data_IF_794324943417
#
_entry.id   IF_794324943417
#
_cell.length_a   1.000
_cell.length_b   1.000
_cell.length_c   1.000
_cell.angle_alpha   90.00
_cell.angle_beta   90.00
_cell.angle_gamma   90.00
#
_symmetry.space_group_name_H-M   'P 1'
#
loop_
_entity.id
_entity.type
_entity.pdbx_description
1 polymer ?
#
# COMPACT_ATOMS: atom_id res chain seq x y z
N UNK A 1 16.44 -65.11 -3.82
CA UNK A 1 15.82 -63.68 -5.18
C UNK A 1 15.19 -64.50 -6.41
N UNK A 2 14.52 -63.84 -6.88
CA UNK A 2 13.80 -64.38 -7.48
C UNK A 2 13.12 -63.88 -8.93
N UNK A 3 12.53 -63.97 -9.99
CA UNK A 3 11.81 -63.39 -11.13
C UNK A 3 10.16 -63.59 -11.23
N UNK A 4 9.51 -63.07 -12.31
CA UNK A 4 8.51 -63.28 -12.38
C UNK A 4 8.34 -63.98 -13.85
N UNK A 5 8.59 -65.72 -14.19
CA UNK A 5 8.61 -66.03 -15.79
C UNK A 5 7.29 -66.56 -15.83
N UNK A 6 6.95 -65.38 -16.89
CA UNK A 6 5.63 -65.12 -17.73
C UNK A 6 4.92 -67.08 -17.41
N UNK A 7 5.15 -67.60 -17.87
CA UNK A 7 4.57 -69.26 -18.29
C UNK A 7 4.56 -70.01 -17.20
N UNK A 8 5.59 -69.71 -15.75
CA UNK A 8 5.79 -70.16 -14.61
C UNK A 8 5.59 -69.65 -13.40
N UNK A 9 5.47 -68.40 -13.34
CA UNK A 9 5.20 -67.42 -12.21
C UNK A 9 6.88 -67.61 -11.42
N UNK A 10 6.55 -67.29 -10.42
CA UNK A 10 8.29 -66.75 -9.84
C UNK A 10 8.90 -67.83 -10.02
N UNK A 11 9.91 -67.71 -10.48
CA UNK A 11 10.98 -68.52 -9.76
C UNK A 11 12.02 -68.45 -9.99
N UNK A 12 13.07 -69.21 -8.93
CA UNK A 12 14.35 -68.97 -8.22
C UNK A 12 15.73 -68.26 -9.34
N UNK A 13 16.56 -67.66 -9.37
CA UNK A 13 17.43 -66.86 -10.16
C UNK A 13 18.32 -68.69 -10.32
N UNK A 14 19.03 -68.94 -11.52
CA UNK A 14 19.12 -70.31 -11.99
C UNK A 14 21.17 -70.25 -11.59
N UNK A 15 21.20 -69.22 -11.02
CA UNK A 15 23.11 -69.33 -10.53
C UNK A 15 23.34 -68.03 -9.54
N UNK A 16 24.45 -68.09 -9.07
CA UNK A 16 24.97 -67.17 -7.90
C UNK A 16 25.08 -65.64 -8.82
N UNK A 17 25.92 -66.05 -10.33
CA UNK A 17 26.13 -65.02 -11.03
C UNK A 17 25.40 -64.25 -11.56
N UNK A 18 23.50 -64.29 -11.40
CA UNK A 18 22.93 -64.44 -12.14
C UNK A 18 21.81 -63.25 -11.33
N UNK A 19 21.46 -62.11 -11.92
CA UNK A 19 20.94 -60.63 -11.42
C UNK A 19 19.10 -61.11 -11.95
N UNK A 20 18.04 -60.62 -10.60
CA UNK A 20 17.00 -60.17 -10.95
C UNK A 20 17.19 -58.54 -11.11
N UNK A 21 15.84 -58.01 -11.93
CA UNK A 21 16.03 -57.16 -12.02
C UNK A 21 14.56 -56.48 -11.72
N UNK A 22 14.28 -55.44 -10.85
CA UNK A 22 12.65 -55.06 -10.58
C UNK A 22 12.53 -53.69 -10.55
N UNK A 23 11.41 -53.37 -11.29
CA UNK A 23 10.91 -51.78 -11.13
C UNK A 23 9.86 -51.71 -10.14
N UNK A 24 10.50 -50.10 -9.53
CA UNK A 24 9.19 -50.12 -8.60
C UNK A 24 8.61 -48.51 -8.70
N UNK A 25 7.58 -48.40 -8.91
CA UNK A 25 6.19 -47.79 -8.69
C UNK A 25 5.47 -47.25 -8.17
N UNK A 26 5.38 -45.88 -7.78
CA UNK A 26 4.74 -45.43 -6.33
C UNK A 26 3.05 -44.26 -7.67
N UNK A 27 2.07 -44.93 -6.52
CA UNK A 27 0.57 -44.67 -6.48
C UNK A 27 0.54 -42.83 -5.97
N UNK A 28 -0.23 -42.51 -6.49
CA UNK A 28 -0.53 -41.42 -6.25
C UNK A 28 -1.08 -40.99 -4.55
N UNK A 29 -1.18 -41.79 -4.43
CA UNK A 29 -1.66 -42.08 -2.72
C UNK A 29 -0.13 -42.31 -1.91
N UNK A 30 0.79 -42.56 -2.47
CA UNK A 30 2.10 -42.83 -2.10
C UNK A 30 2.27 -44.11 -1.57
N UNK A 31 1.55 -45.36 -2.24
CA UNK A 31 1.96 -46.76 -2.45
C UNK A 31 3.21 -46.75 -3.04
N UNK A 32 3.86 -48.48 -2.57
CA UNK A 32 5.30 -48.90 -3.13
C UNK A 32 4.59 -49.92 -3.70
N UNK A 33 4.32 -49.84 -5.15
CA UNK A 33 4.58 -51.49 -6.14
C UNK A 33 5.88 -52.07 -6.64
N UNK A 34 6.05 -52.79 -6.59
CA UNK A 34 7.37 -53.70 -7.13
C UNK A 34 6.93 -54.73 -8.10
N UNK A 35 7.54 -54.48 -9.27
CA UNK A 35 7.04 -55.35 -10.66
C UNK A 35 8.55 -56.11 -10.71
N UNK A 36 8.33 -57.39 -10.53
CA UNK A 36 9.53 -58.35 -10.90
C UNK A 36 9.75 -58.58 -12.36
N UNK A 37 11.10 -58.85 -12.61
CA UNK A 37 11.89 -59.18 -13.88
C UNK A 37 11.47 -60.08 -14.07
N UNK A 38 10.97 -60.04 -15.84
CA UNK A 38 10.46 -61.44 -16.18
C UNK A 38 12.19 -62.41 -16.71
N UNK A 39 13.00 -62.41 -16.48
CA UNK A 39 14.34 -63.12 -16.77
C UNK A 39 15.22 -63.50 -15.82
N UNK A 40 16.36 -63.88 -15.93
CA UNK A 40 17.18 -63.95 -14.75
C UNK A 40 19.05 -63.40 -16.05
N UNK A 41 19.48 -62.48 -15.09
CA UNK A 41 20.34 -61.54 -16.29
C UNK A 41 21.97 -61.34 -15.50
N UNK A 42 22.91 -61.41 -16.61
CA UNK A 42 24.26 -61.38 -16.00
C UNK A 42 23.98 -59.54 -15.82
N UNK A 43 25.61 -58.96 -15.47
CA UNK A 43 25.69 -58.08 -14.84
C UNK A 43 25.68 -57.05 -15.86
N UNK A 44 26.31 -56.96 -17.18
CA UNK A 44 25.79 -56.23 -18.00
C UNK A 44 24.18 -56.28 -18.93
N UNK A 45 23.41 -57.68 -19.03
CA UNK A 45 22.20 -57.62 -19.65
C UNK A 45 21.17 -56.97 -18.59
N UNK A 46 21.53 -57.04 -16.74
CA UNK A 46 20.86 -56.52 -15.86
C UNK A 46 20.88 -54.71 -16.08
N UNK A 47 21.85 -54.29 -16.53
CA UNK A 47 22.08 -52.76 -16.36
C UNK A 47 21.01 -52.57 -17.80
N UNK A 48 21.14 -53.24 -18.90
CA UNK A 48 20.34 -52.82 -20.09
C UNK A 48 18.95 -53.23 -20.39
N UNK A 49 18.88 -53.98 -19.39
CA UNK A 49 17.31 -54.54 -19.05
C UNK A 49 16.44 -53.68 -19.18
N UNK A 50 15.34 -53.81 -20.20
CA UNK A 50 14.27 -52.33 -19.86
C UNK A 50 13.08 -52.67 -19.34
N UNK A 51 12.03 -51.33 -19.07
CA UNK A 51 10.81 -52.12 -18.65
C UNK A 51 10.46 -53.45 -19.12
N UNK A 52 9.45 -54.16 -18.15
CA UNK A 52 8.48 -55.32 -18.85
C UNK A 52 7.55 -55.04 -19.63
N UNK A 53 7.12 -55.44 -21.03
CA UNK A 53 6.20 -54.83 -22.09
C UNK A 53 5.00 -55.55 -21.05
N UNK A 54 4.22 -56.36 -20.47
CA UNK A 54 2.77 -56.68 -20.05
C UNK A 54 3.37 -56.49 -18.62
N UNK A 55 2.62 -55.07 -18.22
CA UNK A 55 2.33 -54.38 -16.94
C UNK A 55 1.13 -54.45 -15.86
N UNK A 56 0.87 -54.41 -14.90
CA UNK A 56 -0.19 -54.65 -14.38
C UNK A 56 -1.09 -53.10 -14.35
N UNK A 57 -1.80 -53.33 -14.77
CA UNK A 57 -2.79 -51.48 -15.15
C UNK A 57 -2.90 -50.64 -13.69
N UNK A 58 -2.72 -51.51 -12.54
CA UNK A 58 -2.40 -50.58 -11.64
C UNK A 58 -1.10 -49.66 -11.60
N UNK A 59 0.17 -50.27 -11.94
CA UNK A 59 1.29 -49.61 -12.45
C UNK A 59 1.16 -48.82 -13.77
N UNK A 60 0.52 -49.02 -14.83
CA UNK A 60 0.19 -48.31 -16.11
C UNK A 60 -0.67 -47.17 -15.99
N UNK A 61 -1.53 -47.22 -15.40
CA UNK A 61 -2.86 -46.09 -15.13
C UNK A 61 -2.14 -45.10 -13.92
N UNK A 62 -2.05 -45.81 -12.50
CA UNK A 62 -2.11 -45.16 -12.04
C UNK A 62 -0.88 -44.73 -10.88
N UNK A 63 -0.05 -45.12 -11.83
CA UNK A 63 1.59 -44.65 -10.79
C UNK A 63 2.61 -44.32 -11.56
N UNK A 64 3.63 -43.87 -11.05
CA UNK A 64 4.86 -43.62 -11.67
C UNK A 64 5.71 -44.25 -11.69
N UNK A 65 6.85 -44.62 -12.54
CA UNK A 65 8.01 -45.48 -12.53
C UNK A 65 9.25 -44.61 -11.78
N UNK A 66 9.74 -44.99 -10.58
CA UNK A 66 10.36 -44.26 -9.60
C UNK A 66 11.91 -44.66 -9.25
N UNK A 67 12.08 -46.16 -9.69
CA UNK A 67 13.46 -46.95 -9.80
C UNK A 67 13.74 -48.11 -10.57
N UNK A 68 14.91 -48.82 -10.63
CA UNK A 68 15.07 -50.16 -10.94
C UNK A 68 16.32 -50.52 -9.83
N UNK A 69 15.97 -51.98 -9.77
CA UNK A 69 16.73 -52.43 -8.49
C UNK A 69 17.35 -53.49 -9.35
N UNK A 70 18.67 -53.70 -9.32
CA UNK A 70 19.33 -55.07 -9.67
C UNK A 70 19.81 -55.53 -8.19
N UNK A 71 19.25 -57.03 -8.28
CA UNK A 71 19.83 -57.78 -6.85
C UNK A 71 20.90 -59.06 -7.34
N UNK A 72 21.89 -59.32 -7.31
CA UNK A 72 22.27 -60.74 -7.52
C UNK A 72 21.94 -61.60 -6.23
N UNK A 73 21.81 -63.16 -6.79
CA UNK A 73 21.67 -64.46 -6.75
C UNK A 73 22.70 -64.07 -5.09
N UNK A 74 21.79 -64.61 -4.05
CA UNK A 74 22.39 -64.88 -2.80
C UNK A 74 22.89 -63.47 -1.95
N UNK A 75 22.87 -62.02 -2.55
CA UNK A 75 23.68 -60.96 -2.30
C UNK A 75 22.60 -60.51 -1.22
N UNK A 76 23.05 -59.92 -0.51
CA UNK A 76 22.25 -58.84 0.61
C UNK A 76 22.14 -57.05 -0.13
N UNK A 77 23.29 -56.68 -0.88
CA UNK A 77 23.22 -55.55 -1.27
C UNK A 77 22.48 -56.00 -2.79
N UNK A 78 21.73 -54.39 -2.75
CA UNK A 78 21.21 -53.78 -3.94
C UNK A 78 21.73 -52.75 -4.98
N UNK A 79 21.69 -52.71 -6.05
CA UNK A 79 21.82 -51.21 -6.78
C UNK A 79 20.42 -50.87 -7.01
N UNK A 80 20.46 -49.72 -7.19
CA UNK A 80 19.39 -48.65 -7.40
C UNK A 80 19.38 -47.20 -8.42
N UNK A 81 18.59 -47.68 -9.33
CA UNK A 81 18.99 -46.59 -10.48
C UNK A 81 17.58 -45.71 -10.83
N UNK A 82 17.54 -44.54 -10.74
CA UNK A 82 16.37 -43.75 -10.82
C UNK A 82 16.13 -43.09 -12.00
N UNK A 83 14.84 -43.05 -12.93
CA UNK A 83 14.88 -42.99 -14.50
C UNK A 83 15.31 -41.61 -14.57
N UNK A 84 14.97 -40.70 -13.57
CA UNK A 84 15.14 -39.09 -13.13
C UNK A 84 16.60 -38.66 -12.61
N UNK A 85 17.67 -37.56 -13.11
CA UNK A 85 18.60 -36.98 -12.49
C UNK A 85 18.23 -35.82 -11.80
N UNK A 86 16.94 -35.08 -12.36
CA UNK A 86 16.95 -33.90 -11.84
C UNK A 86 15.66 -33.86 -10.70
N UNK A 87 16.11 -33.19 -9.39
CA UNK A 87 15.25 -33.06 -8.26
C UNK A 87 14.71 -31.77 -8.67
N UNK A 88 13.86 -31.22 -8.55
CA UNK A 88 12.68 -30.05 -8.47
C UNK A 88 12.43 -29.41 -7.09
N UNK A 89 13.43 -28.67 -7.50
CA UNK A 89 13.89 -27.74 -5.97
C UNK A 89 13.10 -26.22 -6.29
N UNK A 90 11.47 -26.43 -5.12
CA UNK A 90 11.29 -24.39 -5.61
C UNK A 90 12.17 -24.00 -4.97
N UNK A 91 12.48 -23.01 -5.85
CA UNK A 91 13.24 -21.51 -5.11
C UNK A 91 12.13 -20.84 -4.83
N UNK A 92 12.77 -19.62 -3.73
CA UNK A 92 11.46 -18.57 -3.34
C UNK A 92 11.81 -17.94 -4.45
N UNK A 93 10.67 -17.05 -4.87
CA UNK A 93 10.04 -15.93 -5.29
C UNK A 93 11.06 -14.63 -4.75
N UNK A 94 12.26 -14.67 -4.93
CA UNK A 94 13.58 -13.67 -5.01
C UNK A 94 13.41 -12.25 -5.47
N UNK A 95 12.25 -12.46 -6.36
CA UNK A 95 12.36 -11.20 -7.32
C UNK A 95 11.06 -10.76 -7.89
N UNK A 96 10.80 -9.97 -7.59
CA UNK A 96 8.45 -9.88 -8.21
C UNK A 96 9.01 -9.40 -9.22
N UNK A 97 9.92 -8.65 -9.77
CA UNK A 97 9.96 -7.70 -10.97
C UNK A 97 9.67 -8.59 -12.68
N UNK A 98 9.82 -10.12 -12.40
CA UNK A 98 9.73 -10.70 -13.11
C UNK A 98 8.13 -11.45 -13.78
N UNK A 99 7.17 -10.63 -13.05
CA UNK A 99 5.58 -10.82 -13.44
C UNK A 99 5.46 -9.26 -14.15
N UNK A 100 5.89 -9.16 -15.09
CA UNK A 100 5.01 -8.51 -16.16
C UNK A 100 4.92 -6.81 -16.17
N UNK A 101 5.97 -5.84 -15.74
CA UNK A 101 5.64 -4.49 -15.38
C UNK A 101 4.96 -4.45 -14.26
N UNK A 102 4.20 -4.97 -13.07
CA UNK A 102 3.36 -4.88 -12.12
C UNK A 102 3.54 -4.75 -11.29
N UNK A 103 5.15 -4.27 -11.21
CA UNK A 103 5.78 -3.44 -10.16
C UNK A 103 6.33 -2.08 -10.40
N UNK A 104 5.64 -1.52 -10.11
CA UNK A 104 5.66 0.20 -10.18
C UNK A 104 6.38 0.74 -9.57
N UNK A 105 7.66 1.77 -10.11
CA UNK A 105 8.59 2.68 -9.61
C UNK A 105 10.02 2.58 -10.25
N UNK A 106 10.88 2.96 -9.93
CA UNK A 106 12.34 2.70 -9.80
C UNK A 106 13.31 1.66 -10.06
N UNK A 107 14.30 1.10 -10.46
CA UNK A 107 15.02 0.18 -10.08
C UNK A 107 15.06 -0.19 -8.60
N UNK A 108 14.64 -1.09 -8.12
CA UNK A 108 15.14 -1.44 -6.86
C UNK A 108 13.82 -1.07 -5.73
N UNK A 109 12.85 0.08 -6.20
CA UNK A 109 11.66 -0.19 -5.56
C UNK A 109 10.31 -1.21 -5.92
N UNK A 110 9.55 -1.28 -4.73
CA UNK A 110 8.65 -2.34 -4.98
C UNK A 110 6.89 -2.02 -4.44
N UNK A 111 6.29 -0.85 -5.49
CA UNK A 111 5.18 -0.63 -5.41
C UNK A 111 4.46 -0.98 -6.37
N UNK A 112 3.60 -1.80 -5.73
CA UNK A 112 2.41 -2.60 -6.39
C UNK A 112 1.43 -1.85 -7.15
N UNK A 113 2.33 -0.35 -7.92
CA UNK A 113 1.34 0.98 -7.97
C UNK A 113 2.27 1.34 -8.86
N UNK A 114 1.53 1.73 -10.50
CA UNK A 114 1.96 2.01 -11.40
C UNK A 114 3.08 3.84 -11.01
N UNK A 115 4.21 4.16 -11.36
CA UNK A 115 5.07 5.45 -11.10
C UNK A 115 4.34 6.48 -11.25
N UNK A 116 2.78 6.68 -12.14
CA UNK A 116 1.75 7.69 -11.86
C UNK A 116 1.27 7.55 -10.54
N UNK A 117 0.56 6.53 -10.33
CA UNK A 117 0.04 6.34 -9.01
C UNK A 117 0.37 6.15 -8.18
N UNK A 118 1.44 5.99 -7.67
CA UNK A 118 2.33 6.80 -6.89
C UNK A 118 2.51 7.77 -6.33
N UNK A 119 3.11 8.38 -7.40
CA UNK A 119 3.21 9.61 -7.81
C UNK A 119 1.86 10.72 -6.82
N UNK A 120 0.55 10.07 -7.67
CA UNK A 120 -0.51 10.65 -7.35
C UNK A 120 -0.73 10.41 -6.24
N UNK A 121 -0.37 9.14 -5.58
CA UNK A 121 -0.84 9.33 -3.99
C UNK A 121 0.37 9.99 -3.05
N UNK A 122 1.79 10.05 -3.54
CA UNK A 122 2.52 10.98 -2.44
C UNK A 122 1.78 12.43 -2.61
N UNK A 123 1.59 12.64 -3.80
CA UNK A 123 1.52 14.33 -4.23
C UNK A 123 -0.31 14.37 -3.75
N UNK A 124 -0.95 13.96 -4.21
CA UNK A 124 -2.28 14.17 -3.42
C UNK A 124 -2.86 13.48 -2.32
N UNK A 125 -2.54 12.62 -1.23
CA UNK A 125 -2.45 12.34 -0.33
C UNK A 125 -1.58 13.08 1.00
N UNK A 126 -0.70 13.64 0.46
CA UNK A 126 0.22 14.47 1.76
C UNK A 126 -0.36 16.13 1.79
N UNK A 127 -1.06 16.23 0.65
CA UNK A 127 -1.90 18.01 0.39
C UNK A 127 -2.97 18.06 1.26
N UNK A 128 -3.38 16.69 2.56
CA UNK A 128 -4.58 16.82 2.99
C UNK A 128 -3.53 16.70 4.53
N UNK A 129 -2.67 16.34 5.00
CA UNK A 129 -1.93 16.47 6.06
C UNK A 129 -0.29 17.27 6.26
N UNK A 130 -0.29 18.60 6.88
CA UNK A 130 0.05 19.13 7.49
C UNK A 130 1.41 18.73 7.60
N UNK A 131 2.22 18.30 7.04
CA UNK A 131 3.63 17.65 7.43
C UNK A 131 5.39 18.73 7.26
N UNK A 132 4.85 19.52 6.65
CA UNK A 132 6.36 20.26 6.32
C UNK A 132 6.09 22.47 6.44
N UNK A 133 4.48 22.85 6.46
CA UNK A 133 4.76 24.33 6.07
C UNK A 133 3.53 24.91 7.62
N UNK A 134 4.52 25.66 8.39
CA UNK A 134 3.56 26.37 9.49
C UNK A 134 2.54 27.41 9.35
N UNK A 135 2.05 27.02 7.90
CA UNK A 135 1.01 27.95 7.61
C UNK A 135 0.30 28.22 5.79
N UNK A 136 -0.41 27.24 5.95
CA UNK A 136 -0.97 26.84 4.35
C UNK A 136 -2.64 27.06 4.57
N UNK A 137 -2.82 28.10 3.76
CA UNK A 137 -4.35 28.38 3.83
C UNK A 137 -5.27 27.61 2.43
N UNK A 138 -5.97 26.35 2.65
CA UNK A 138 -6.61 25.68 1.79
C UNK A 138 -8.21 26.85 1.32
N UNK A 139 -8.20 27.09 0.16
CA UNK A 139 -8.85 27.71 -0.40
C UNK A 139 -9.66 26.29 -1.54
N UNK A 140 -11.25 26.32 -1.45
CA UNK A 140 -11.69 25.92 -2.41
C UNK A 140 -11.81 26.87 -3.47
N UNK A 141 -11.51 26.08 -4.47
CA UNK A 141 -11.32 26.85 -5.79
C UNK A 141 -12.71 26.21 -6.85
N UNK A 142 -13.12 25.11 -6.51
CA UNK A 142 -14.42 25.03 -6.79
C UNK A 142 -15.05 23.40 -6.49
N UNK A 143 -15.81 23.22 -6.67
CA UNK A 143 -16.69 21.75 -5.37
C UNK A 143 -15.83 21.21 -5.80
N UNK A 144 -15.56 20.26 -4.92
CA UNK A 144 -14.51 19.00 -4.73
C UNK A 144 -13.33 19.46 -4.26
N UNK A 145 -12.48 20.76 -4.90
CA UNK A 145 -11.42 21.34 -5.60
C UNK A 145 -10.84 22.27 -4.45
N UNK A 146 -9.81 21.84 -4.11
CA UNK A 146 -9.37 22.82 -2.95
C UNK A 146 -7.61 23.20 -3.45
N UNK A 147 -6.78 24.14 -3.75
CA UNK A 147 -5.74 24.36 -4.50
C UNK A 147 -5.30 25.11 -2.71
N UNK A 148 -3.66 24.88 -2.72
CA UNK A 148 -2.65 25.50 -2.15
C UNK A 148 -2.37 26.77 -2.30
N UNK A 149 -2.19 27.15 -1.90
CA UNK A 149 -1.86 29.01 -2.05
C UNK A 149 -0.31 28.97 -0.99
N UNK A 150 0.33 29.41 -1.92
CA UNK A 150 1.54 29.52 -1.41
C UNK A 150 2.03 30.79 -0.71
N UNK A 151 2.45 30.72 0.50
CA UNK A 151 2.66 32.09 1.48
C UNK A 151 3.05 33.30 0.74
N UNK A 152 3.15 33.43 -0.33
CA UNK A 152 3.42 34.43 -1.13
C UNK A 152 1.89 35.19 -1.68
N UNK A 153 1.43 33.92 -1.76
CA UNK A 153 -0.26 34.04 -2.33
C UNK A 153 -1.38 34.42 -1.12
N UNK A 154 -0.89 33.30 -0.17
CA UNK A 154 -1.88 34.14 1.05
C UNK A 154 -1.45 35.20 1.75
N UNK A 155 -0.17 35.61 1.28
CA UNK A 155 0.00 36.77 2.16
C UNK A 155 -0.76 38.34 1.08
N UNK A 156 -0.80 38.08 -0.06
CA UNK A 156 -1.78 38.79 -0.60
C UNK A 156 -2.90 38.74 -0.78
N UNK A 157 -3.53 37.69 -0.26
CA UNK A 157 -5.12 37.74 0.02
C UNK A 157 -5.67 37.99 1.21
N UNK A 158 -4.36 38.28 2.04
CA UNK A 158 -4.72 38.72 3.63
C UNK A 158 -4.27 40.45 3.97
N UNK A 159 -3.13 40.38 3.03
CA UNK A 159 -2.38 41.85 3.96
C UNK A 159 -1.82 42.75 2.35
N UNK A 160 -2.19 41.87 0.85
CA UNK A 160 -1.85 42.62 0.25
C UNK A 160 -3.06 43.79 -0.35
N UNK A 161 -4.33 44.26 0.03
CA UNK A 161 -5.04 44.83 0.12
C UNK A 161 -6.23 44.66 0.77
N UNK A 162 -6.86 45.49 0.96
CA UNK A 162 -8.13 45.33 1.90
C UNK A 162 -9.10 43.79 2.17
N UNK A 163 -9.36 43.96 2.56
CA UNK A 163 -10.19 42.54 3.33
C UNK A 163 -11.45 42.06 3.03
N UNK A 164 -11.84 42.35 2.06
CA UNK A 164 -13.62 41.89 2.13
C UNK A 164 -13.97 40.58 2.21
N UNK A 165 -15.04 40.64 3.19
CA UNK A 165 -16.31 40.02 3.62
C UNK A 165 -17.38 39.90 2.81
N UNK A 166 -17.52 40.40 1.72
CA UNK A 166 -18.81 40.44 1.06
C UNK A 166 -20.07 41.42 2.01
N UNK A 167 -21.08 40.44 2.13
CA UNK A 167 -22.54 41.01 2.76
C UNK A 167 -22.53 40.19 3.71
N UNK A 168 -20.98 39.67 4.67
CA UNK A 168 -21.22 38.78 5.91
C UNK A 168 -20.57 39.98 7.17
N UNK A 169 -20.82 39.60 8.36
CA UNK A 169 -21.05 40.16 9.26
C UNK A 169 -19.20 39.39 9.98
N UNK A 170 -18.78 40.77 10.45
CA UNK A 170 -17.30 40.38 11.26
C UNK A 170 -17.99 39.82 12.78
N UNK A 171 -18.13 39.28 13.09
CA UNK A 171 -18.54 38.47 14.81
C UNK A 171 -17.12 38.35 15.28
N UNK A 172 -16.82 39.05 16.65
CA UNK A 172 -15.49 38.71 17.39
C UNK A 172 -16.17 38.78 18.89
N UNK A 173 -15.73 37.99 19.83
CA UNK A 173 -16.12 38.61 21.00
C UNK A 173 -15.13 39.92 21.78
N UNK A 174 -14.49 39.97 20.67
CA UNK A 174 -13.31 41.26 20.82
C UNK A 174 -12.69 41.26 19.13
N UNK A 175 -13.06 42.44 18.94
CA UNK A 175 -12.35 43.26 17.69
C UNK A 175 -11.72 44.97 18.11
N UNK A 176 -10.20 44.48 17.95
CA UNK A 176 -9.27 45.55 18.14
C UNK A 176 -8.97 46.34 16.84
N UNK A 177 -9.12 47.53 16.49
CA UNK A 177 -8.34 48.57 15.44
C UNK A 177 -7.59 49.04 15.66
N UNK A 178 -6.25 49.18 15.81
CA UNK A 178 -5.41 49.65 15.54
C UNK A 178 -5.09 50.96 15.78
N UNK A 179 -5.81 51.43 14.96
CA UNK A 179 -5.56 53.12 14.72
C UNK A 179 -6.37 54.10 15.63
N UNK A 180 -7.11 53.07 16.84
CA UNK A 180 -8.45 53.72 17.62
C UNK A 180 -7.50 54.34 19.12
N UNK A 181 -7.77 54.93 19.92
CA UNK A 181 -6.90 55.47 21.01
C UNK A 181 -8.31 55.38 22.18
N UNK A 182 -7.51 55.08 23.20
CA UNK A 182 -8.47 54.67 24.22
C UNK A 182 -9.37 55.66 24.71
N UNK A 183 -10.20 55.62 25.57
CA UNK A 183 -11.11 56.58 26.28
C UNK A 183 -12.13 57.97 25.21
N UNK A 184 -12.02 57.53 23.71
CA UNK A 184 -12.59 58.14 22.87
C UNK A 184 -14.04 57.37 21.83
N UNK A 185 -14.46 57.97 21.30
CA UNK A 185 -15.89 57.18 20.61
C UNK A 185 -15.65 57.17 19.13
N UNK A 186 -15.86 56.47 18.92
CA UNK A 186 -15.56 55.89 17.61
C UNK A 186 -16.61 56.16 16.58
N UNK A 187 -16.60 56.72 15.44
CA UNK A 187 -17.49 57.05 14.47
C UNK A 187 -16.84 56.60 13.31
N UNK A 188 -17.50 56.44 11.90
CA UNK A 188 -17.30 55.98 10.20
C UNK A 188 -16.93 57.42 9.87
N UNK A 189 -15.58 57.03 9.83
CA UNK A 189 -14.67 58.46 8.79
C UNK A 189 -14.95 58.19 7.65
N UNK A 190 -14.18 58.61 6.49
CA UNK A 190 -13.70 58.45 5.25
C UNK A 190 -13.79 57.28 4.99
N UNK A 191 -14.69 56.42 3.21
CA UNK A 191 -14.34 55.34 3.15
C UNK A 191 -15.12 53.90 4.19
N UNK A 192 -15.75 54.89 4.94
CA UNK A 192 -16.49 53.29 6.42
C UNK A 192 -15.18 53.20 7.44
N UNK A 193 -14.11 53.93 7.07
CA UNK A 193 -12.85 53.60 8.10
C UNK A 193 -13.81 53.87 9.52
N UNK A 194 -13.45 52.90 10.43
CA UNK A 194 -13.19 53.20 12.01
C UNK A 194 -12.59 54.48 12.87
N UNK A 195 -13.00 55.29 13.24
CA UNK A 195 -11.95 56.52 13.33
C UNK A 195 -12.55 57.22 14.45
N UNK A 196 -11.67 57.81 15.57
CA UNK A 196 -11.74 58.72 16.99
C UNK A 196 -11.21 60.33 16.41
N UNK A 197 -11.68 60.78 17.19
CA UNK A 197 -11.07 62.21 17.46
C UNK A 197 -11.01 62.73 18.61
N UNK A 198 -10.02 62.96 19.45
CA UNK A 198 -9.62 63.79 20.58
C UNK A 198 -10.57 64.57 21.24
N UNK A 199 -11.04 65.61 20.22
CA UNK A 199 -12.40 66.16 21.02
C UNK A 199 -13.78 65.69 21.28
N UNK A 200 -13.45 64.33 20.89
CA UNK A 200 -14.59 63.55 21.62
C UNK A 200 -14.35 62.01 22.52
N UNK A 201 -14.48 62.26 23.55
CA UNK A 201 -14.08 61.81 24.99
C UNK A 201 -14.77 60.74 25.27
N UNK A 202 -14.84 59.68 26.14
CA UNK A 202 -15.83 58.84 26.48
C UNK A 202 -14.91 58.80 28.19
N UNK A 203 -15.53 58.96 29.13
CA UNK A 203 -14.86 58.35 30.48
C UNK A 203 -15.99 58.00 31.00
N UNK A 204 -15.76 57.02 32.14
CA UNK A 204 -16.64 56.36 33.26
C UNK A 204 -18.51 56.43 32.58
N UNK A 205 -18.67 57.61 32.69
CA UNK A 205 -20.61 57.88 32.51
C UNK A 205 -20.13 59.12 31.66
N UNK A 206 -19.53 59.78 31.08
CA UNK A 206 -19.54 61.22 31.00
C UNK A 206 -19.09 61.51 29.38
N UNK A 207 -19.71 61.80 28.51
CA UNK A 207 -19.07 62.02 26.97
C UNK A 207 -18.82 63.63 27.05
N UNK A 208 -17.95 63.74 26.83
CA UNK A 208 -16.95 65.42 26.75
C UNK A 208 -16.99 65.49 25.13
N UNK A 209 -17.76 66.67 24.70
CA UNK A 209 -16.98 67.16 23.15
C UNK A 209 -16.30 68.79 23.08
N UNK A 210 -15.75 68.72 22.80
CA UNK A 210 -15.15 70.23 22.38
C UNK A 210 -15.40 71.39 21.50
N UNK A 211 -16.53 70.46 20.56
CA UNK A 211 -17.00 71.35 19.76
C UNK A 211 -18.61 70.63 19.21
N UNK A 212 -19.55 71.24 20.16
CA UNK A 212 -21.01 70.82 19.37
C UNK A 212 -21.35 71.61 18.98
N UNK A 213 -22.15 71.32 17.20
CA UNK A 213 -23.18 72.28 16.78
C UNK A 213 -24.40 71.48 16.95
N UNK A 214 -25.45 72.54 17.54
CA UNK A 214 -26.48 71.77 17.84
C UNK A 214 -27.88 72.63 16.87
N UNK A 215 -27.88 71.98 15.85
CA UNK A 215 -29.05 72.57 14.61
C UNK A 215 -30.25 72.09 15.40
N UNK A 216 -31.20 72.66 15.35
CA UNK A 216 -32.52 73.12 15.92
C UNK A 216 -33.26 72.13 17.57
N UNK A 217 -31.59 72.42 17.90
CA UNK A 217 -32.03 72.02 20.08
C UNK A 217 -32.58 73.08 20.69
N UNK A 218 -33.36 73.02 21.14
CA UNK A 218 -34.49 74.40 21.61
C UNK A 218 -33.99 74.34 23.18
N UNK A 219 -33.38 73.64 23.72
CA UNK A 219 -32.63 73.54 25.12
C UNK A 219 -31.88 72.54 25.52
N UNK A 220 -30.95 72.64 26.27
CA UNK A 220 -30.03 71.47 26.63
C UNK A 220 -30.34 71.85 28.31
N UNK A 221 -30.28 70.37 28.58
CA UNK A 221 -31.05 71.05 30.15
C UNK A 221 -30.40 69.94 31.16
N UNK A 222 -30.47 69.65 32.07
CA UNK A 222 -29.82 68.40 33.38
C UNK A 222 -30.79 68.82 34.46
N UNK A 223 -30.25 68.10 35.61
CA UNK A 223 -31.03 67.91 36.78
C UNK A 223 -31.13 69.32 37.49
N UNK A 224 -30.34 70.53 37.16
CA UNK A 224 -29.87 71.94 37.55
C UNK A 224 -30.44 73.02 36.95
N UNK A 225 -31.12 72.88 35.60
CA UNK A 225 -31.79 73.95 34.71
C UNK A 225 -31.10 73.57 33.20
N UNK A 226 -31.81 74.52 32.61
CA UNK A 226 -31.53 74.44 31.20
C UNK A 226 -30.51 75.37 30.90
N UNK A 227 -29.75 74.96 29.27
CA UNK A 227 -29.41 76.20 29.19
C UNK A 227 -30.22 76.31 27.91
N UNK A 228 -30.36 78.23 27.66
CA UNK A 228 -30.93 78.77 26.56
C UNK A 228 -30.39 79.12 25.53
#
# INVERSE_FOLDING_TARGET
THYNKTSEGLVELSAASKRGVHWVYMDFDGHLHVVYGQDNYTANEAEEAGVPALLPPVVTTFSVLIAKIIIQKNETAMVITQPWIEAFVSSLATNHNLLGALDGGTIGEYYHMTLAEHTEFQTGYILHSLAAAENDFLVASEANTFVKKTQAETVALITGANFDVGAFDVRGQTLTADGLTSGRVVFTGANGVLSDDAGFLFGSDTLTVNKLTTGGVTSLCDSSGCLV
#
